data_IF_462982123393
#
_entry.id   IF_462982123393
#
_cell.length_a   1.000
_cell.length_b   1.000
_cell.length_c   1.000
_cell.angle_alpha   90.00
_cell.angle_beta   90.00
_cell.angle_gamma   90.00
#
_symmetry.space_group_name_H-M   'P 1'
#
loop_
_entity.id
_entity.type
_entity.pdbx_description
1 polymer ?
#
# COMPACT_ATOMS: atom_id res chain seq x y z
N UNK A 1 4.85 -9.78 16.63
CA UNK A 1 5.78 -9.66 16.86
C UNK A 1 7.28 -9.51 15.96
N UNK A 2 6.98 -10.57 14.98
CA UNK A 2 8.41 -10.38 13.73
C UNK A 2 7.98 -9.46 12.68
N UNK A 3 6.66 -8.90 12.49
CA UNK A 3 6.78 -7.47 11.31
C UNK A 3 7.47 -6.35 12.36
N UNK A 4 6.10 -6.09 13.72
CA UNK A 4 6.73 -5.16 14.37
C UNK A 4 8.31 -5.10 14.97
N UNK A 5 9.30 -5.77 14.97
CA UNK A 5 10.57 -6.17 14.90
C UNK A 5 11.55 -5.22 14.02
N UNK A 6 10.78 -5.32 12.84
CA UNK A 6 11.38 -4.61 11.76
C UNK A 6 11.01 -2.98 11.72
N UNK A 7 10.48 -2.93 12.66
CA UNK A 7 9.98 -1.18 11.97
C UNK A 7 9.22 -0.62 11.09
N UNK A 8 8.93 -1.42 10.29
CA UNK A 8 8.80 -1.31 8.79
C UNK A 8 7.26 -0.55 9.19
N UNK A 9 6.96 0.44 8.31
CA UNK A 9 5.87 1.35 8.46
C UNK A 9 4.68 0.78 7.14
N UNK A 10 5.40 -0.27 6.30
CA UNK A 10 4.20 -0.55 5.87
C UNK A 10 4.54 -2.08 5.77
N UNK A 11 3.66 -2.98 5.61
CA UNK A 11 3.62 -4.44 5.69
C UNK A 11 3.23 -4.92 3.91
N UNK A 12 3.99 -5.61 2.84
CA UNK A 12 3.68 -5.59 1.75
C UNK A 12 3.77 -7.22 1.20
N UNK A 13 1.77 -7.74 0.89
CA UNK A 13 1.69 -8.66 0.87
C UNK A 13 1.41 -9.06 -0.71
N UNK A 14 2.28 -10.41 -1.71
CA UNK A 14 1.52 -10.74 -2.80
C UNK A 14 0.56 -11.35 -3.48
N UNK A 15 -0.58 -11.87 -2.16
CA UNK A 15 -1.76 -12.18 -2.20
C UNK A 15 -2.84 -12.02 -1.58
N UNK A 16 -4.34 -11.79 -2.10
CA UNK A 16 -5.23 -11.20 -1.57
C UNK A 16 -5.86 -11.44 -0.11
N UNK A 17 -5.65 -13.19 0.09
CA UNK A 17 -5.59 -13.34 1.48
C UNK A 17 -4.85 -13.02 2.34
N UNK A 18 -3.23 -12.61 1.81
CA UNK A 18 -1.97 -12.46 2.48
C UNK A 18 -2.80 -11.23 3.48
N UNK A 19 -2.91 -10.40 2.46
CA UNK A 19 -3.37 -9.11 2.51
C UNK A 19 -4.24 -8.53 3.46
N UNK A 20 -5.24 -9.68 2.92
CA UNK A 20 -6.68 -9.40 4.47
C UNK A 20 -6.67 -9.88 5.54
N UNK A 21 -5.75 -10.71 5.63
CA UNK A 21 -5.12 -11.52 7.02
C UNK A 21 -3.82 -10.29 8.02
N UNK A 22 -3.19 -10.07 7.31
CA UNK A 22 -2.07 -8.89 7.49
C UNK A 22 -2.68 -7.91 8.13
N UNK A 23 -3.40 -6.94 7.46
CA UNK A 23 -4.64 -6.12 7.78
C UNK A 23 -5.34 -6.49 9.05
N UNK A 24 -6.04 -7.44 8.91
CA UNK A 24 -6.90 -7.94 9.96
C UNK A 24 -6.01 -8.00 11.44
N UNK A 25 -4.88 -8.72 10.97
CA UNK A 25 -4.03 -8.93 12.59
C UNK A 25 -3.26 -7.34 12.59
N UNK A 26 -3.21 -6.32 12.12
CA UNK A 26 -2.72 -5.08 12.22
C UNK A 26 -3.94 -4.32 12.83
N UNK A 27 -5.02 -4.46 13.14
CA UNK A 27 -6.48 -4.26 13.29
C UNK A 27 -6.41 -4.45 14.62
N UNK A 28 -6.41 -5.80 14.98
CA UNK A 28 -6.70 -6.43 16.36
C UNK A 28 -5.75 -6.40 17.03
N UNK A 29 -4.39 -6.59 16.54
CA UNK A 29 -3.26 -6.01 18.25
C UNK A 29 -2.93 -4.56 17.65
N UNK A 30 -3.84 -3.57 16.91
CA UNK A 30 -3.42 -2.08 17.19
C UNK A 30 -1.92 -1.83 16.77
N UNK A 31 -1.38 -2.49 15.61
CA UNK A 31 0.09 -2.61 15.33
C UNK A 31 -0.57 -1.09 14.01
N UNK A 32 1.17 -0.38 14.39
CA UNK A 32 1.51 0.59 13.31
C UNK A 32 1.72 0.82 11.58
N UNK A 33 1.48 -0.78 11.56
CA UNK A 33 2.21 -0.38 10.01
C UNK A 33 1.05 -1.11 9.28
N UNK A 34 1.04 -0.45 7.40
CA UNK A 34 -0.13 -0.24 6.93
C UNK A 34 -0.03 -1.27 6.19
N UNK A 35 -0.85 -2.29 5.44
CA UNK A 35 -0.51 -3.44 4.94
C UNK A 35 -1.32 -3.16 3.11
N UNK A 36 -0.31 -3.26 1.98
CA UNK A 36 -0.22 -3.11 0.95
C UNK A 36 -0.11 -4.06 0.11
N UNK A 37 -0.81 -4.24 -1.41
CA UNK A 37 -1.13 -5.43 -1.92
C UNK A 37 0.24 -4.95 -2.83
N UNK A 38 1.21 -6.01 -3.57
CA UNK A 38 2.14 -6.09 -4.05
C UNK A 38 1.41 -5.33 -5.82
N UNK A 39 0.74 -5.41 -5.95
CA UNK A 39 0.09 -5.52 -7.60
C UNK A 39 -0.29 -3.53 -7.88
N UNK A 40 -0.84 -2.66 -6.09
CA UNK A 40 -1.31 -1.69 -6.08
C UNK A 40 0.41 -1.24 -6.21
N UNK A 41 1.52 -1.57 -5.50
CA UNK A 41 2.71 -0.61 -5.50
C UNK A 41 3.53 -0.61 -6.77
N UNK A 42 2.95 -1.55 -7.62
CA UNK A 42 3.77 -1.97 -9.21
C UNK A 42 3.05 -1.23 -10.18
N UNK A 43 1.45 -1.08 -9.62
CA UNK A 43 1.14 -0.18 -10.81
C UNK A 43 1.09 1.24 -10.09
N UNK A 44 1.27 1.53 -9.12
CA UNK A 44 1.83 2.99 -8.90
C UNK A 44 3.09 3.27 -9.44
N UNK A 45 4.08 2.54 -9.16
CA UNK A 45 5.55 2.66 -9.89
C UNK A 45 5.26 3.17 -11.02
N UNK A 46 4.66 2.31 -11.42
CA UNK A 46 4.13 2.49 -13.34
C UNK A 46 3.78 3.62 -14.08
N UNK A 47 2.92 4.32 -13.23
CA UNK A 47 2.07 5.11 -13.44
C UNK A 47 0.51 4.59 -13.55
N UNK A 48 0.10 3.78 -13.43
CA UNK A 48 -1.34 2.84 -14.07
C UNK A 48 -2.50 3.33 -12.98
N UNK A 49 -2.13 3.80 -11.85
CA UNK A 49 -3.65 3.96 -10.56
C UNK A 49 -3.84 5.42 -10.80
N UNK A 50 -5.01 5.65 -11.42
CA UNK A 50 -5.43 6.94 -11.35
C UNK A 50 -6.26 7.59 -9.85
N UNK A 51 -6.42 8.67 -9.31
CA UNK A 51 -6.64 9.27 -8.26
C UNK A 51 -7.37 8.28 -7.73
N UNK A 52 -8.58 7.86 -7.75
CA UNK A 52 -9.82 7.19 -6.69
C UNK A 52 -8.83 5.61 -6.45
N UNK A 53 -8.34 5.07 -7.45
CA UNK A 53 -7.49 3.99 -6.79
C UNK A 53 -6.25 4.05 -6.26
N UNK A 54 -5.89 5.40 -5.81
CA UNK A 54 -5.18 5.36 -4.62
C UNK A 54 -6.04 5.66 -3.06
N UNK A 55 -6.91 5.65 -3.35
CA UNK A 55 -7.79 6.35 -1.72
C UNK A 55 -7.55 5.55 -0.54
N UNK A 56 -7.24 4.33 -0.96
CA UNK A 56 -6.84 3.05 0.19
C UNK A 56 -5.00 3.28 0.28
N UNK A 57 -4.09 3.70 -0.26
CA UNK A 57 -2.96 4.08 0.02
C UNK A 57 -2.76 5.04 1.62
N UNK A 58 -1.84 4.95 1.68
CA UNK A 58 -1.26 5.79 3.11
C UNK A 58 -1.11 7.05 2.62
N UNK A 59 -1.14 8.17 2.80
CA UNK A 59 -0.91 9.77 3.00
C UNK A 59 0.38 9.78 2.35
N UNK A 60 1.31 9.23 2.51
CA UNK A 60 2.76 9.35 1.99
C UNK A 60 2.42 8.93 0.38
N UNK A 61 1.82 7.90 -0.54
CA UNK A 61 1.65 7.35 -1.34
C UNK A 61 0.55 7.80 -2.21
N UNK A 62 -0.63 7.62 -1.60
CA UNK A 62 -1.68 8.77 -2.48
C UNK A 62 -0.86 9.85 -2.98
N UNK A 63 0.03 10.74 -2.88
CA UNK A 63 -0.07 11.71 -3.51
C UNK A 63 1.15 12.16 -4.00
N UNK A 64 2.11 11.09 -4.03
CA UNK A 64 3.50 10.64 -4.61
C UNK A 64 3.36 10.85 -6.00
N UNK A 65 4.35 11.68 -6.42
CA UNK A 65 4.06 12.53 -8.11
C UNK A 65 5.29 11.27 -8.83
N UNK A 66 4.45 10.35 -9.44
CA UNK A 66 4.49 9.73 -10.06
C UNK A 66 4.44 10.10 -11.54
N UNK A 67 5.09 9.32 -12.57
CA UNK A 67 4.47 9.41 -13.67
C UNK A 67 3.20 9.10 -14.11
N UNK A 68 2.31 10.23 -14.57
CA UNK A 68 0.92 9.12 -15.05
C UNK A 68 0.32 9.95 -16.54
N UNK A 69 0.22 9.40 -17.60
CA UNK A 69 0.13 9.24 -18.82
C UNK A 69 -1.02 10.43 -19.21
N UNK A 70 -1.94 10.67 -18.41
CA UNK A 70 -3.07 12.18 -18.73
C UNK A 70 -1.90 13.09 -17.96
N UNK A 71 -0.96 13.02 -17.63
CA UNK A 71 -0.48 14.45 -17.12
C UNK A 71 0.99 15.27 -18.16
N UNK A 72 0.62 14.66 -19.46
CA UNK A 72 1.74 14.62 -20.45
C UNK A 72 0.65 15.46 -21.42
N UNK A 73 -0.53 15.75 -21.20
CA UNK A 73 -1.53 16.48 -22.35
C UNK A 73 -1.53 17.94 -22.14
#
# INVERSE_FOLDING_TARGET
NQILATGAEYCITPCHNCHAQVHDLSEVRHHPWQTVHLWTLLCLSLGLLGPNERTYLGDDLKDVDVFHPESEA
#
